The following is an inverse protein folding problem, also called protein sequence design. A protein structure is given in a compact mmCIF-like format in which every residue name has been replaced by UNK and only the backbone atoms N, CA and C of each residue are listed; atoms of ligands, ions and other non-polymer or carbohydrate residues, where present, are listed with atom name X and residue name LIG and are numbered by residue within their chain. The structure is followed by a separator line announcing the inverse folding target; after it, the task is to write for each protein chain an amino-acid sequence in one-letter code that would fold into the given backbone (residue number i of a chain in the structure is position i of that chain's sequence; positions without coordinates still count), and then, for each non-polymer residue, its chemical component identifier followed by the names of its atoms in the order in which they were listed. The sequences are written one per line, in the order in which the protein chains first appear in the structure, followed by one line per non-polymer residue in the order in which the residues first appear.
data_IF_195750678618
#
_entry.id   IF_195750678618
#
_cell.length_a   1.000
_cell.length_b   1.000
_cell.length_c   1.000
_cell.angle_alpha   90.00
_cell.angle_beta   90.00
_cell.angle_gamma   90.00
#
_symmetry.space_group_name_H-M   'P 1'
#
loop_
_entity.id
_entity.type
_entity.pdbx_description
1 polymer ?
#
# COMPACT_ATOMS: atom_id res chain seq x y z
N UNK A 1 12.95 6.69 15.20
CA UNK A 1 12.76 7.36 15.75
C UNK A 1 11.63 8.44 15.22
N UNK A 2 10.75 8.78 15.93
CA UNK A 2 9.72 9.98 14.72
C UNK A 2 9.56 10.98 15.92
N UNK A 3 10.36 11.35 17.24
CA UNK A 3 9.73 12.67 17.54
C UNK A 3 9.59 13.98 17.16
N UNK A 4 9.98 14.29 15.71
CA UNK A 4 9.90 15.36 15.35
C UNK A 4 8.10 15.24 14.80
N UNK A 5 7.73 13.87 14.06
CA UNK A 5 6.12 13.56 14.13
C UNK A 5 5.54 14.07 15.05
N UNK A 6 5.81 13.44 16.12
CA UNK A 6 5.06 13.52 17.72
C UNK A 6 4.96 15.01 18.09
N UNK A 7 6.16 15.71 17.93
CA UNK A 7 6.04 17.28 18.26
C UNK A 7 5.06 17.77 17.48
N UNK A 8 5.24 17.38 16.21
CA UNK A 8 4.24 18.35 14.87
C UNK A 8 2.43 17.44 15.27
N UNK A 9 2.30 16.34 16.09
CA UNK A 9 1.04 16.28 16.25
C UNK A 9 1.01 15.20 15.28
N UNK A 10 1.72 15.05 14.34
CA UNK A 10 0.92 13.64 13.62
C UNK A 10 0.96 12.09 14.16
N UNK A 11 -0.66 11.56 14.01
CA UNK A 11 -0.59 10.55 14.25
C UNK A 11 0.57 9.69 13.80
N UNK A 12 0.75 8.56 14.58
CA UNK A 12 1.62 7.03 14.80
C UNK A 12 1.09 5.98 14.50
N UNK A 13 1.20 5.24 13.95
CA UNK A 13 0.99 4.00 13.69
C UNK A 13 1.90 2.71 14.79
N UNK A 14 0.67 2.41 15.59
CA UNK A 14 1.23 1.40 16.73
C UNK A 14 1.85 -0.01 16.33
N UNK A 15 2.14 -0.23 15.34
CA UNK A 15 3.02 -1.22 14.66
C UNK A 15 4.11 -1.10 14.25
N UNK A 16 3.99 0.07 13.17
CA UNK A 16 5.12 0.31 12.28
C UNK A 16 5.76 0.98 13.54
N UNK A 17 5.39 2.23 14.39
CA UNK A 17 5.79 2.92 15.42
C UNK A 17 5.85 4.56 14.22
N UNK A 18 5.46 4.21 12.88
CA UNK A 18 6.10 5.60 11.50
C UNK A 18 4.58 6.00 12.00
N UNK A 19 4.22 7.43 11.03
CA UNK A 19 3.15 7.82 10.43
C UNK A 19 2.34 7.53 10.00
N UNK A 20 1.17 7.28 9.83
CA UNK A 20 -0.18 6.90 9.45
C UNK A 20 -0.27 8.10 7.94
N UNK A 21 -0.13 7.31 6.76
CA UNK A 21 -0.20 8.14 5.82
C UNK A 21 -1.22 7.47 4.75
N UNK A 22 -1.50 8.40 3.99
CA UNK A 22 -2.33 8.14 2.85
C UNK A 22 -1.68 7.43 1.76
N UNK A 23 -2.52 6.84 0.54
CA UNK A 23 -1.56 6.68 -0.69
C UNK A 23 -0.80 7.46 -1.48
N UNK A 24 -1.01 8.72 -0.60
CA UNK A 24 -0.17 9.87 -1.78
C UNK A 24 0.86 9.92 -0.65
N UNK A 25 1.79 9.20 0.47
CA UNK A 25 2.43 9.22 1.77
C UNK A 25 2.60 10.63 2.36
N UNK A 26 1.33 11.16 2.50
CA UNK A 26 0.80 12.38 3.04
C UNK A 26 0.52 12.13 4.80
N UNK A 27 0.72 12.89 5.33
CA UNK A 27 0.39 12.15 6.88
C UNK A 27 -0.96 13.02 7.17
N UNK A 28 -1.66 12.63 8.65
CA UNK A 28 -2.85 13.00 9.25
C UNK A 28 -2.99 14.94 9.55
N UNK A 29 -1.63 15.22 9.25
CA UNK A 29 -1.44 16.64 8.96
C UNK A 29 -0.88 17.20 7.58
N UNK A 30 -1.60 18.32 6.88
CA UNK A 30 -1.74 18.64 5.52
C UNK A 30 -0.59 18.91 5.31
N UNK A 31 0.26 18.86 4.27
CA UNK A 31 1.52 19.04 3.91
C UNK A 31 2.73 18.25 4.59
N UNK A 32 2.57 17.30 5.33
CA UNK A 32 3.70 16.96 5.86
C UNK A 32 3.55 15.39 5.01
N UNK A 33 4.79 14.92 4.54
CA UNK A 33 4.72 13.46 4.06
C UNK A 33 5.70 12.84 4.64
N UNK A 34 5.58 11.23 4.49
CA UNK A 34 6.52 10.60 5.22
C UNK A 34 7.02 9.09 4.48
N UNK A 35 8.01 9.34 4.53
CA UNK A 35 8.46 7.67 3.46
C UNK A 35 10.26 6.65 4.04
N UNK A 36 10.20 6.12 3.49
CA UNK A 36 11.39 5.56 3.62
C UNK A 36 10.99 4.86 5.07
N UNK A 37 12.49 4.44 5.96
CA UNK A 37 12.45 3.40 7.11
C UNK A 37 11.51 5.02 8.03
N UNK A 38 11.17 5.93 8.17
CA UNK A 38 10.96 6.93 9.04
C UNK A 38 9.10 6.25 8.80
N UNK A 39 8.79 5.52 8.27
CA UNK A 39 7.33 5.24 7.98
C UNK A 39 7.26 3.77 8.38
N UNK A 40 8.21 2.43 7.97
CA UNK A 40 8.40 1.82 8.46
C UNK A 40 9.50 0.98 7.99
N UNK A 41 10.32 -0.11 8.40
CA UNK A 41 11.25 -0.51 8.14
C UNK A 41 10.97 -1.64 6.93
N UNK A 42 12.02 -1.01 5.80
CA UNK A 42 11.93 -1.84 4.71
C UNK A 42 13.02 -2.66 4.42
N UNK A 43 12.53 -3.68 3.88
CA UNK A 43 13.54 -5.19 3.45
C UNK A 43 15.03 -4.57 2.38
N UNK A 44 14.41 -3.99 1.49
CA UNK A 44 15.20 -3.29 0.28
C UNK A 44 15.43 -1.88 0.58
N UNK A 45 16.34 -1.35 -0.08
CA UNK A 45 17.06 -0.03 -0.42
C UNK A 45 16.11 0.27 -1.46
N UNK A 46 15.97 -0.09 -2.21
CA UNK A 46 14.70 -0.01 -3.80
C UNK A 46 13.48 0.91 -2.69
N UNK A 47 12.84 -0.28 -2.48
CA UNK A 47 11.60 0.35 -1.99
C UNK A 47 11.28 1.68 -1.23
N UNK A 48 12.60 1.78 -0.28
CA UNK A 48 12.83 2.97 0.57
C UNK A 48 12.88 4.16 -0.54
N UNK A 49 13.65 3.98 -1.89
CA UNK A 49 13.79 4.95 -2.89
C UNK A 49 13.00 5.07 -3.88
N UNK A 50 11.96 4.09 -4.07
CA UNK A 50 10.58 3.83 -4.76
C UNK A 50 9.21 5.14 -3.63
N UNK A 51 9.91 4.84 -2.19
CA UNK A 51 8.49 5.22 -1.33
C UNK A 51 8.85 6.79 -1.38
N UNK A 52 10.49 7.06 -0.92
CA UNK A 52 10.97 8.51 -1.34
C UNK A 52 10.60 9.32 -2.68
N UNK A 53 10.55 8.78 -4.23
CA UNK A 53 10.11 8.89 -4.97
C UNK A 53 8.82 9.71 -5.03
N UNK A 54 7.92 9.00 -4.99
CA UNK A 54 6.50 9.02 -4.26
C UNK A 54 5.90 10.43 -3.81
N UNK A 55 6.66 10.11 -2.70
CA UNK A 55 6.31 11.21 -1.60
C UNK A 55 6.85 12.24 -2.31
N UNK A 56 8.03 12.33 -2.66
CA UNK A 56 8.37 13.66 -3.25
C UNK A 56 7.41 14.31 -4.33
N UNK A 57 7.22 13.26 -5.09
CA UNK A 57 5.91 13.84 -5.99
C UNK A 57 5.21 14.03 -5.82
N UNK A 58 4.42 13.61 -4.43
CA UNK A 58 2.79 14.20 -4.16
C UNK A 58 2.98 15.22 -3.77
N UNK A 59 4.51 15.37 -2.89
CA UNK A 59 4.53 16.84 -1.76
C UNK A 59 4.78 17.89 -3.01
N UNK A 60 5.49 17.64 -4.28
CA UNK A 60 5.54 18.30 -5.56
C UNK A 60 4.30 19.18 -5.78
N UNK A 61 3.30 18.23 -6.02
CA UNK A 61 1.95 18.62 -7.07
C UNK A 61 1.35 19.03 -5.71
N UNK A 62 1.72 18.95 -4.40
CA UNK A 62 0.86 19.29 -3.08
C UNK A 62 1.29 21.08 -3.43
N UNK A 63 2.40 21.33 -3.51
CA UNK A 63 2.39 22.76 -3.13
C UNK A 63 2.35 23.54 -4.37
N UNK A 64 1.65 22.96 -5.49
CA UNK A 64 1.48 23.60 -6.94
C UNK A 64 0.16 23.76 -6.59
N UNK A 65 -0.82 22.72 -6.30
CA UNK A 65 -2.03 22.82 -6.46
C UNK A 65 -2.69 23.00 -4.86
N UNK A 66 -2.69 24.14 -4.65
CA UNK A 66 -3.20 24.54 -2.97
C UNK A 66 -4.06 23.99 -2.17
N UNK A 67 -5.07 23.00 -3.09
CA UNK A 67 -6.38 22.24 -2.50
C UNK A 67 -6.29 20.49 -2.69
N UNK A 68 -4.73 19.94 -2.72
CA UNK A 68 -4.84 18.46 -2.55
C UNK A 68 -5.23 18.05 -0.94
N UNK A 69 -4.92 18.47 0.05
CA UNK A 69 -5.36 18.09 1.40
C UNK A 69 -6.57 17.97 2.06
N UNK A 70 -7.51 18.37 1.06
CA UNK A 70 -9.19 18.34 1.48
C UNK A 70 -10.08 17.28 1.34
N UNK A 71 -9.42 16.01 0.08
CA UNK A 71 -10.20 15.07 -0.18
C UNK A 71 -10.67 14.41 0.95
N UNK A 72 -11.24 13.43 0.62
CA UNK A 72 -12.01 12.51 1.88
C UNK A 72 -11.27 10.94 1.52
N UNK A 73 -10.33 10.48 2.77
CA UNK A 73 -9.93 9.39 2.95
C UNK A 73 -10.50 8.35 3.73
N UNK A 74 -10.39 6.85 3.28
CA UNK A 74 -11.23 6.06 3.48
C UNK A 74 -9.86 5.19 4.15
N UNK A 75 -9.79 4.94 5.88
CA UNK A 75 -9.10 4.02 6.47
C UNK A 75 -9.25 2.42 5.97
N UNK A 76 -7.88 1.72 6.15
CA UNK A 76 -8.13 0.30 6.05
C UNK A 76 -8.03 -0.28 7.04
N UNK A 77 -8.92 -1.18 7.60
CA UNK A 77 -8.71 -2.10 8.71
C UNK A 77 -8.68 -3.14 8.69
N UNK A 78 -7.48 -3.86 9.48
CA UNK A 78 -6.77 -4.81 9.51
C UNK A 78 -7.41 -5.63 10.77
N UNK A 79 -7.33 -7.18 10.80
CA UNK A 79 -8.37 -7.73 11.76
C UNK A 79 -6.73 -8.89 12.99
N UNK A 80 -5.69 -8.05 12.73
CA UNK A 80 -4.13 -8.38 13.37
C UNK A 80 -3.73 -9.92 12.42
N UNK A 81 -4.10 -10.26 11.33
CA UNK A 81 -3.75 -11.02 10.87
C UNK A 81 -2.48 -10.60 9.88
N UNK A 82 -2.75 -9.87 9.77
CA UNK A 82 -1.31 -8.61 9.45
C UNK A 82 -1.09 -7.69 10.56
N UNK A 83 0.53 -8.39 10.39
CA UNK A 83 1.47 -7.38 11.58
C UNK A 83 1.30 -5.47 11.51
N UNK A 84 0.98 -5.02 10.29
CA UNK A 84 1.25 -3.78 9.30
C UNK A 84 0.32 -3.86 7.92
N UNK A 85 0.20 -3.12 7.58
CA UNK A 85 -0.44 -2.07 5.97
C UNK A 85 -0.08 -1.06 6.06
N UNK A 86 0.84 -0.19 5.04
CA UNK A 86 0.96 0.68 4.69
C UNK A 86 0.77 0.94 3.15
N UNK A 87 0.06 1.71 2.80
CA UNK A 87 -0.45 3.11 3.41
C UNK A 87 -2.10 2.32 4.34
N UNK A 88 -2.10 2.92 5.55
CA UNK A 88 -3.10 2.77 6.15
C UNK A 88 -4.45 3.83 5.68
N UNK A 89 -4.61 4.91 4.94
CA UNK A 89 -5.67 5.40 4.12
C UNK A 89 -5.69 5.24 3.01
N UNK A 90 -6.10 5.35 2.06
CA UNK A 90 -6.82 5.91 0.56
C UNK A 90 -7.64 7.06 0.54
N UNK A 91 -6.58 8.22 -0.60
CA UNK A 91 -7.41 9.46 -0.82
C UNK A 91 -8.07 8.95 -2.01
N UNK A 92 -10.06 9.28 -1.91
CA UNK A 92 -10.35 9.12 -3.00
C UNK A 92 -10.83 10.12 -3.94
N UNK A 93 -10.29 11.44 -4.06
CA UNK A 93 -10.27 12.57 -5.04
C UNK A 93 -8.50 12.42 -5.18
N UNK A 94 -7.59 11.43 -5.12
CA UNK A 94 -6.61 11.47 -5.89
C UNK A 94 -6.32 10.43 -6.86
N UNK A 95 -5.43 11.55 -7.75
CA UNK A 95 -5.09 10.72 -9.38
C UNK A 95 -4.58 9.93 -9.47
N UNK A 96 -4.10 9.28 -8.11
CA UNK A 96 -3.27 7.54 -8.13
C UNK A 96 -4.15 6.54 -8.63
N UNK A 97 -3.70 6.24 -9.59
CA UNK A 97 -4.60 4.96 -10.43
C UNK A 97 -3.88 3.79 -9.90
N UNK A 98 -2.65 3.80 -9.66
CA UNK A 98 -1.83 2.12 -8.56
C UNK A 98 -1.91 2.88 -7.34
N UNK A 99 -2.31 1.68 -6.82
CA UNK A 99 -1.73 1.81 -4.91
C UNK A 99 -1.13 1.02 -4.76
N UNK A 100 0.24 1.29 -4.04
CA UNK A 100 1.36 0.40 -3.67
C UNK A 100 1.19 0.19 -2.61
N UNK A 101 1.26 -1.28 -1.89
CA UNK A 101 0.85 -1.09 -0.41
C UNK A 101 1.86 -2.14 -0.49
N UNK A 102 3.00 -2.02 1.12
CA UNK A 102 3.45 -2.55 1.94
C UNK A 102 3.01 -3.43 3.17
N UNK A 103 3.54 -4.91 3.66
CA UNK A 103 3.02 -5.58 4.56
C UNK A 103 3.94 -6.52 4.93
N UNK A 104 3.33 -7.10 5.90
CA UNK A 104 3.75 -8.28 6.62
C UNK A 104 2.75 -8.99 7.65
N UNK A 105 2.94 -10.18 7.53
CA UNK A 105 2.02 -10.69 8.11
C UNK A 105 2.41 -11.28 9.91
N UNK A 106 1.55 -11.04 10.39
CA UNK A 106 1.59 -11.17 11.77
C UNK A 106 2.42 -12.47 11.99
N UNK A 107 2.17 -14.11 11.15
CA UNK A 107 2.15 -15.19 11.42
C UNK A 107 3.00 -15.91 10.19
N UNK A 108 3.41 -17.26 10.87
CA UNK A 108 4.15 -17.92 9.42
C UNK A 108 2.91 -18.60 8.43
N UNK A 109 2.68 -18.70 7.44
CA UNK A 109 0.97 -18.85 6.18
C UNK A 109 1.50 -19.05 5.31
N UNK A 110 1.24 -20.71 5.45
CA UNK A 110 1.24 -21.30 3.55
C UNK A 110 -0.11 -21.41 2.77
N UNK A 111 0.10 -20.96 1.60
CA UNK A 111 -1.28 -21.11 0.58
C UNK A 111 -2.29 -19.93 1.24
N UNK A 112 -1.41 -18.51 1.90
CA UNK A 112 -2.41 -17.54 2.54
C UNK A 112 -3.00 -16.99 1.71
N UNK A 113 -3.90 -16.09 1.56
CA UNK A 113 -4.71 -15.44 0.17
C UNK A 113 -5.33 -14.00 1.30
N UNK A 114 -4.45 -13.08 0.59
CA UNK A 114 -5.11 -11.43 0.94
C UNK A 114 -5.88 -11.16 0.08
N UNK A 115 -7.01 -10.72 1.10
CA UNK A 115 -8.23 -10.17 0.56
C UNK A 115 -9.04 -8.90 0.91
N UNK A 116 -8.92 -7.88 0.06
CA UNK A 116 -9.51 -6.74 0.80
C UNK A 116 -11.19 -6.95 0.42
N UNK A 117 -12.23 -6.26 0.97
CA UNK A 117 -13.28 -6.36 1.31
C UNK A 117 -13.78 -4.91 1.28
N UNK A 118 -14.59 -4.14 0.43
CA UNK A 118 -15.04 -2.91 0.64
C UNK A 118 -17.07 -3.09 0.98
N UNK A 119 -17.25 -2.68 2.12
CA UNK A 119 -18.52 -2.91 2.79
C UNK A 119 -19.03 -4.46 2.52
N UNK A 120 -18.00 -5.00 3.44
CA UNK A 120 -17.94 -6.49 3.23
C UNK A 120 -18.00 -7.44 1.92
N UNK A 121 -18.03 -6.69 0.50
CA UNK A 121 -18.21 -7.53 -0.51
C UNK A 121 -16.53 -7.82 -0.72
N UNK A 122 -16.33 -8.62 -1.50
CA UNK A 122 -14.80 -9.14 -1.91
C UNK A 122 -14.27 -8.27 -3.46
N UNK A 123 -13.61 -7.27 -3.10
CA UNK A 123 -13.32 -6.28 -3.94
C UNK A 123 -12.05 -6.65 -4.79
N UNK A 124 -10.83 -7.32 -3.98
CA UNK A 124 -9.44 -7.71 -4.49
C UNK A 124 -9.28 -9.02 -3.36
N UNK A 125 -8.96 -10.23 -4.53
CA UNK A 125 -7.94 -10.97 -3.83
C UNK A 125 -6.50 -11.49 -4.37
N UNK A 126 -5.69 -11.59 -3.79
CA UNK A 126 -4.52 -11.95 -4.16
C UNK A 126 -3.64 -13.31 -3.62
N UNK A 127 -2.88 -15.08 -4.17
CA UNK A 127 -2.77 -15.67 -3.15
C UNK A 127 -1.26 -15.65 -3.03
N UNK A 128 -0.70 -16.50 -1.87
CA UNK A 128 0.43 -16.23 -1.58
C UNK A 128 0.83 -17.84 -1.18
N UNK A 129 2.16 -18.54 -1.49
CA UNK A 129 2.17 -19.46 -1.08
C UNK A 129 3.10 -19.72 -0.07
N UNK A 130 3.36 -19.16 0.59
CA UNK A 130 4.14 -18.48 1.41
C UNK A 130 4.63 -17.31 1.76
N UNK A 131 3.95 -16.32 3.27
CA UNK A 131 4.29 -15.04 4.18
C UNK A 131 4.86 -16.05 5.32
N UNK A 132 5.87 -14.74 5.39
CA UNK A 132 6.49 -15.01 6.81
C UNK A 132 6.85 -13.81 7.60
N UNK A 133 6.43 -13.66 8.93
CA UNK A 133 6.71 -12.16 9.79
C UNK A 133 8.19 -11.70 9.64
N UNK A 134 9.55 -11.94 8.92
CA UNK A 134 10.14 -11.04 8.90
C UNK A 134 10.71 -10.87 7.41
N UNK A 135 9.69 -11.05 6.41
CA UNK A 135 9.51 -10.90 4.84
C UNK A 135 8.31 -9.45 4.78
N UNK A 136 8.84 -8.54 4.36
CA UNK A 136 7.78 -7.81 3.70
C UNK A 136 7.17 -7.48 2.46
N UNK A 137 6.13 -7.48 2.12
CA UNK A 137 5.43 -7.68 1.27
C UNK A 137 5.16 -6.91 0.32
N UNK A 138 5.59 -6.28 -1.15
CA UNK A 138 4.76 -5.24 -1.72
C UNK A 138 4.02 -6.02 -2.88
N UNK A 139 2.87 -4.79 -3.09
CA UNK A 139 1.52 -5.37 -3.63
C UNK A 139 1.11 -3.91 -4.18
N UNK A 140 0.60 -4.45 -5.63
CA UNK A 140 0.08 -3.32 -6.41
C UNK A 140 -1.32 -2.90 -6.64
N UNK A 141 -2.01 -2.73 -6.41
CA UNK A 141 -3.47 -2.73 -6.83
C UNK A 141 -3.85 -1.41 -7.91
N UNK A 142 -4.84 -1.90 -8.59
CA UNK A 142 -5.88 -0.68 -9.24
C UNK A 142 -6.37 0.01 -8.89
N UNK A 143 -6.61 1.05 -8.21
CA UNK A 143 -7.66 2.05 -7.66
C UNK A 143 -9.19 1.32 -7.75
N UNK A 144 -8.95 1.15 -8.87
CA UNK A 144 -10.50 1.29 -9.57
C UNK A 144 -10.91 -0.18 -8.80
N UNK A 145 -10.35 -1.20 -8.82
CA UNK A 145 -10.54 -2.47 -8.35
C UNK A 145 -10.99 -2.49 -7.02
N UNK A 146 -11.07 -1.45 -6.40
CA UNK A 146 -11.04 -1.26 -4.59
C UNK A 146 -12.58 -0.95 -4.65
N UNK A 147 -13.24 -0.28 -5.83
CA UNK A 147 -14.57 0.14 -6.01
C UNK A 147 -15.07 1.45 -4.80
N UNK A 148 -14.09 1.80 -4.96
CA UNK A 148 -14.09 2.80 -3.86
C UNK A 148 -15.40 3.78 -3.62
N UNK A 149 -15.96 4.09 -2.77
CA UNK A 149 -17.27 5.37 -2.37
C UNK A 149 -16.76 6.00 -1.10
N UNK A 150 -17.38 7.14 -1.20
CA UNK A 150 -17.40 7.95 0.07
C UNK A 150 -17.52 7.64 1.21
N UNK A 151 -18.78 6.38 1.51
CA UNK A 151 -19.04 5.54 2.61
C UNK A 151 -18.20 4.16 3.01
N UNK A 152 -17.29 3.53 1.60
CA UNK A 152 -16.61 2.39 1.88
C UNK A 152 -15.77 2.28 3.37
N UNK A 153 -15.90 1.50 3.48
CA UNK A 153 -15.05 0.49 5.03
C UNK A 153 -14.19 -0.51 4.36
N UNK A 154 -12.99 -0.15 4.19
CA UNK A 154 -12.24 -1.87 3.32
C UNK A 154 -11.53 -2.30 4.85
N UNK A 155 -11.74 -4.08 4.34
CA UNK A 155 -11.04 -4.57 5.32
C UNK A 155 -10.52 -5.53 4.83
N UNK A 156 -9.00 -5.66 5.56
CA UNK A 156 -7.92 -6.12 5.11
C UNK A 156 -7.35 -7.41 5.71
N UNK A 157 -7.73 -9.01 4.58
CA UNK A 157 -7.66 -10.01 5.84
C UNK A 157 -7.00 -10.62 5.33
N UNK A 158 -5.40 -11.64 6.19
CA UNK A 158 -5.04 -12.70 5.59
C UNK A 158 -5.72 -14.44 5.92
N UNK A 159 -6.19 -15.08 4.81
CA UNK A 159 -7.02 -16.40 4.84
C UNK A 159 -6.20 -17.45 5.01
N UNK A 160 -6.02 -18.50 5.74
CA UNK A 160 -5.22 -19.49 5.48
C UNK A 160 -5.99 -20.71 4.55
N UNK A 161 -5.51 -21.98 4.34
CA UNK A 161 -6.68 -22.80 3.24
C UNK A 161 -7.72 -22.81 4.16
N UNK A 162 -7.66 -23.20 5.32
CA UNK A 162 -9.43 -23.70 6.00
C UNK A 162 -10.38 -22.71 6.08
N UNK A 163 -9.76 -21.29 5.66
CA UNK A 163 -10.62 -20.05 5.94
C UNK A 163 -11.84 -19.74 4.72
N UNK A 164 -12.02 -20.26 3.91
CA UNK A 164 -13.26 -20.60 3.08
C UNK A 164 -14.03 -20.38 3.69
N UNK A 165 -14.73 -19.25 3.81
CA UNK A 165 -16.45 -19.01 3.44
C UNK A 165 -17.55 -19.40 2.56
N UNK A 166 -17.51 -20.53 2.22
CA UNK A 166 -18.71 -20.57 1.29
C UNK A 166 -19.68 -20.17 0.61
N UNK A 167 -19.14 -18.67 0.55
CA UNK A 167 -20.30 -17.86 0.27
C UNK A 167 -20.23 -17.44 -1.04
N UNK A 168 -20.56 -17.69 -2.16
CA UNK A 168 -20.91 -17.50 -3.77
C UNK A 168 -20.03 -16.54 -4.46
N UNK A 169 -19.36 -17.44 -5.21
CA UNK A 169 -18.91 -17.19 -6.16
C UNK A 169 -19.56 -16.24 -7.44
N UNK A 170 -18.38 -14.89 -7.46
CA UNK A 170 -18.80 -13.69 -8.10
C UNK A 170 -17.23 -14.00 -9.35
N UNK A 171 -17.19 -14.39 -10.34
CA UNK A 171 -16.35 -14.44 -11.85
C UNK A 171 -15.77 -13.03 -10.85
N UNK A 172 -14.29 -12.76 -10.47
CA UNK A 172 -13.22 -12.34 -10.55
C UNK A 172 -12.31 -12.25 -11.59
N UNK A 173 -12.05 -11.05 -11.93
CA UNK A 173 -11.79 -11.66 -13.56
C UNK A 173 -9.77 -11.66 -13.24
N UNK A 174 -9.47 -12.76 -14.27
CA UNK A 174 -7.92 -13.27 -13.92
C UNK A 174 -7.00 -12.17 -14.52
N UNK A 175 -6.37 -11.26 -13.51
CA UNK A 175 -5.48 -10.17 -14.12
C UNK A 175 -4.04 -10.78 -14.68
N UNK A 176 -3.50 -11.15 -15.64
CA UNK A 176 -2.40 -12.03 -16.22
C UNK A 176 -1.10 -10.87 -15.48
N UNK A 177 -0.29 -12.05 -14.73
CA UNK A 177 1.30 -11.72 -14.36
C UNK A 177 2.00 -11.85 -15.73
N UNK A 178 2.23 -10.41 -16.46
CA UNK A 178 3.18 -10.03 -16.78
C UNK A 178 3.02 -8.80 -17.72
N UNK A 179 4.28 -8.15 -16.55
CA UNK A 179 5.16 -7.30 -16.61
C UNK A 179 6.06 -6.96 -15.81
N UNK A 180 7.08 -7.87 -16.07
CA UNK A 180 8.78 -7.23 -15.75
C UNK A 180 9.21 -8.53 -15.65
N UNK A 181 10.23 -7.91 -17.44
CA UNK A 181 10.80 -8.37 -18.11
C UNK A 181 11.13 -7.02 -19.06
N UNK A 182 11.25 -6.05 -19.00
CA UNK A 182 11.95 -5.30 -19.95
C UNK A 182 12.63 -4.18 -19.64
N UNK A 183 14.06 -4.14 -18.65
CA UNK A 183 14.98 -3.15 -18.31
C UNK A 183 15.84 -3.56 -18.35
N UNK A 184 16.90 -4.44 -19.05
CA UNK A 184 18.18 -4.95 -19.14
C UNK A 184 18.45 -5.55 -20.27
N UNK A 185 17.63 -4.89 -21.59
CA UNK A 185 18.65 -4.75 -22.95
C UNK A 185 19.08 -3.14 -23.65
N UNK A 186 19.63 -2.47 -23.47
CA UNK A 186 20.40 -1.53 -24.18
C UNK A 186 20.95 -0.50 -23.78
N UNK A 187 22.43 -1.02 -23.61
CA UNK A 187 23.38 -0.54 -23.39
C UNK A 187 24.99 -1.06 -23.61
N UNK A 188 24.69 -1.41 -25.41
CA UNK A 188 26.22 -1.72 -25.07
C UNK A 188 26.05 -1.21 -27.37
N UNK A 189 27.06 -0.03 -27.21
CA UNK A 189 27.60 -0.17 -29.18
C UNK A 189 27.38 1.17 -29.12
N UNK A 190 28.67 1.94 -29.82
CA UNK A 190 29.11 2.56 -30.74
C UNK A 190 30.49 3.50 -29.65
N UNK A 191 31.33 2.80 -29.78
CA UNK A 191 32.88 3.64 -29.94
C UNK A 191 33.37 3.86 -31.20
N UNK A 192 33.85 4.24 -31.81
CA UNK A 192 34.72 4.35 -32.78
C UNK A 192 34.39 6.06 -33.23
N UNK A 193 35.47 6.55 -33.66
CA UNK A 193 36.44 7.74 -34.45
C UNK A 193 36.35 9.23 -34.09
#
# INVERSE_FOLDING_TARGET
ENELAEQLGVPLDPHTKGPVVDDCFMTGVDGIFSCGNALHVNDLVDYVSESGLLAGKAAAEYSWRKNRGTGRRVTLETDGTLQYLVPQRILLSGETQDLIFYFRTSTTMERAVLQFRADGELVFEKKYTNLKPPEMERLTIKKEALRLSESSRIQVTLTGPEGRDDGKETKGQKVHDDVCKTAAENGKGGGGQ
#
